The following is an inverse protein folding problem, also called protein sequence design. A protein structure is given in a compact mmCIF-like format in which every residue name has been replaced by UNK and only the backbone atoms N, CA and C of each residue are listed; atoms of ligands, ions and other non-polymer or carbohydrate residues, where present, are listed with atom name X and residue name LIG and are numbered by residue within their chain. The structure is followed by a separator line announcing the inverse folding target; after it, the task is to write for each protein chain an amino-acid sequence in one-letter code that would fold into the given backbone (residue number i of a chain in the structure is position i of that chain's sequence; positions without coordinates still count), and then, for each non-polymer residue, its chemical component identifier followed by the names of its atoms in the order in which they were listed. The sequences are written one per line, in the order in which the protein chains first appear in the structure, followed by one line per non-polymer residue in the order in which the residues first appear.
data_IF_614471734786
#
_entry.id   IF_614471734786
#
_cell.length_a   1.000
_cell.length_b   1.000
_cell.length_c   1.000
_cell.angle_alpha   90.00
_cell.angle_beta   90.00
_cell.angle_gamma   90.00
#
_symmetry.space_group_name_H-M   'P 1'
#
loop_
_entity.id
_entity.type
_entity.pdbx_description
1 polymer ?
#
# COMPACT_ATOMS: atom_id res chain seq x y z
N UNK A 1 10.17 -10.76 15.68
CA UNK A 1 9.00 -10.31 15.24
C UNK A 1 9.24 -8.81 15.59
N UNK A 2 8.50 -8.22 15.06
CA UNK A 2 7.69 -6.60 15.38
C UNK A 2 6.89 -6.98 16.04
N UNK A 3 6.72 -6.49 17.32
CA UNK A 3 6.16 -6.59 18.50
C UNK A 3 4.49 -6.33 18.38
N UNK A 4 4.07 -6.09 17.09
CA UNK A 4 3.03 -5.02 16.29
C UNK A 4 1.75 -6.21 16.38
N UNK A 5 0.57 -5.93 16.19
CA UNK A 5 -0.12 -6.93 15.35
C UNK A 5 -0.48 -6.24 13.89
N UNK A 6 -0.98 -7.29 13.33
CA UNK A 6 -1.18 -6.86 11.82
C UNK A 6 -1.84 -5.60 11.56
N UNK A 7 -2.89 -5.07 12.05
CA UNK A 7 -3.50 -3.99 12.20
C UNK A 7 -2.85 -2.77 12.61
N UNK A 8 -1.72 -2.49 13.37
CA UNK A 8 -0.93 -1.93 13.82
C UNK A 8 0.33 -1.73 12.88
N UNK A 9 0.66 -2.50 12.56
CA UNK A 9 1.72 -2.36 10.99
C UNK A 9 1.18 -1.89 9.78
N UNK A 10 -0.31 -2.35 9.50
CA UNK A 10 -0.73 -1.90 8.38
C UNK A 10 -0.99 -0.17 8.40
N UNK A 11 -1.38 0.26 10.27
CA UNK A 11 -1.23 1.60 9.89
C UNK A 11 0.20 2.40 10.59
N UNK A 12 0.98 1.66 10.32
CA UNK A 12 2.12 2.00 10.28
C UNK A 12 3.24 2.55 8.87
N UNK A 13 2.86 1.95 8.16
CA UNK A 13 2.74 1.74 6.60
C UNK A 13 1.99 3.01 6.32
N UNK A 14 0.43 2.98 6.23
CA UNK A 14 -0.07 3.80 6.26
C UNK A 14 0.09 5.43 6.35
N UNK A 15 0.55 5.19 7.59
CA UNK A 15 1.17 6.87 8.22
C UNK A 15 2.41 7.28 7.59
N UNK A 16 3.33 6.01 7.31
CA UNK A 16 4.75 6.33 6.40
C UNK A 16 4.43 6.85 5.17
N UNK A 17 3.65 6.30 4.59
CA UNK A 17 2.88 6.51 2.76
C UNK A 17 2.68 8.03 3.22
N UNK A 18 1.39 8.44 3.87
CA UNK A 18 0.84 9.06 4.43
C UNK A 18 1.85 10.89 4.43
N UNK A 19 2.81 10.97 5.05
CA UNK A 19 3.45 11.25 5.06
C UNK A 19 4.69 11.81 3.85
N UNK A 20 5.61 10.76 3.14
CA UNK A 20 5.84 11.05 2.03
C UNK A 20 5.27 11.29 0.86
N UNK A 21 4.00 10.77 0.96
CA UNK A 21 3.19 11.18 -0.76
C UNK A 21 2.52 12.66 -0.10
N UNK A 22 2.79 13.67 1.16
CA UNK A 22 1.99 14.83 1.37
C UNK A 22 2.56 15.75 0.42
N UNK A 23 1.33 16.44 -0.64
CA UNK A 23 0.05 16.52 -0.13
C UNK A 23 -0.82 15.03 -0.72
N UNK A 24 -1.73 14.86 -0.05
CA UNK A 24 -2.76 13.59 -0.56
C UNK A 24 -4.30 13.99 -0.19
N UNK A 25 -5.03 13.58 -1.62
CA UNK A 25 -6.46 14.09 -1.36
C UNK A 25 -7.22 12.32 -0.91
N UNK A 26 -6.69 11.26 -1.17
CA UNK A 26 -7.09 10.03 -0.54
C UNK A 26 -6.03 8.91 -0.03
N UNK A 27 -6.06 8.56 1.07
CA UNK A 27 -5.28 7.11 1.12
C UNK A 27 -5.90 5.87 1.65
N UNK A 28 -5.81 4.99 0.66
CA UNK A 28 -6.37 3.39 1.25
C UNK A 28 -5.04 2.82 1.37
N UNK A 29 -4.61 2.15 2.31
CA UNK A 29 -4.08 1.16 2.25
C UNK A 29 -4.90 -0.08 3.42
N UNK A 30 -4.87 -1.75 2.58
CA UNK A 30 -5.60 -2.31 3.14
C UNK A 30 -4.74 -3.77 2.95
N UNK A 31 -4.59 -4.72 4.27
CA UNK A 31 -4.22 -5.98 4.21
C UNK A 31 -5.14 -7.21 3.06
N UNK A 32 -4.70 -7.51 2.61
CA UNK A 32 -5.42 -8.17 1.51
C UNK A 32 -4.78 -10.01 1.70
N UNK A 33 -3.81 -9.98 2.78
CA UNK A 33 -2.86 -11.18 2.98
C UNK A 33 -4.42 -12.64 2.62
N UNK A 34 -3.97 -13.54 1.69
CA UNK A 34 -4.94 -14.89 1.84
C UNK A 34 -4.44 -15.83 2.54
N UNK A 35 -3.25 -16.25 2.74
CA UNK A 35 -2.00 -17.23 3.65
C UNK A 35 -1.68 -17.97 2.11
N UNK A 36 -1.33 -17.34 1.36
CA UNK A 36 -0.72 -18.08 0.30
C UNK A 36 1.20 -17.68 0.90
N UNK A 37 1.48 -17.04 1.53
CA UNK A 37 2.54 -16.59 1.87
C UNK A 37 3.31 -18.05 2.45
N UNK A 38 2.19 -18.70 3.04
CA UNK A 38 3.48 -20.04 3.86
C UNK A 38 3.69 -21.37 3.04
N UNK A 39 2.68 -21.08 1.46
CA UNK A 39 3.35 -22.32 0.53
C UNK A 39 4.65 -21.51 -0.04
N UNK A 40 4.07 -20.13 -0.18
CA UNK A 40 5.19 -19.09 -0.93
C UNK A 40 6.57 -19.53 -0.38
N UNK A 41 6.32 -19.14 0.91
CA UNK A 41 7.43 -19.63 1.63
C UNK A 41 8.69 -21.06 1.83
N UNK A 42 7.79 -21.97 1.30
CA UNK A 42 8.56 -23.68 1.09
C UNK A 42 8.66 -23.40 -0.46
N UNK A 43 8.11 -22.97 -1.11
CA UNK A 43 8.71 -22.92 -2.55
C UNK A 43 9.78 -21.80 -3.09
N UNK A 44 10.18 -20.65 -1.70
CA UNK A 44 11.04 -19.50 -2.48
C UNK A 44 10.13 -18.54 -3.00
N UNK A 45 8.59 -18.07 -3.57
CA UNK A 45 8.47 -17.55 -4.00
C UNK A 45 8.04 -16.17 -2.68
N UNK A 46 8.01 -16.45 -1.35
CA UNK A 46 8.03 -15.59 0.13
C UNK A 46 8.90 -15.55 0.51
N UNK A 47 9.25 -14.00 0.95
CA UNK A 47 10.45 -14.37 1.95
C UNK A 47 10.19 -14.48 3.55
N UNK A 48 8.94 -14.61 3.35
CA UNK A 48 8.39 -14.79 5.08
C UNK A 48 7.22 -15.49 5.05
N UNK A 49 6.33 -16.72 5.93
CA UNK A 49 5.49 -17.35 5.91
C UNK A 49 4.58 -16.24 5.94
N UNK A 50 4.65 -15.16 6.86
CA UNK A 50 3.77 -14.33 7.45
C UNK A 50 3.90 -12.57 7.29
N UNK A 51 4.75 -12.69 5.99
CA UNK A 51 4.40 -11.56 4.78
C UNK A 51 2.89 -10.99 4.37
N UNK A 52 2.58 -9.62 4.90
CA UNK A 52 1.34 -9.36 4.38
C UNK A 52 1.20 -8.66 3.19
N UNK A 53 0.44 -8.88 2.52
CA UNK A 53 -0.02 -8.57 1.07
C UNK A 53 -0.90 -7.08 0.90
N UNK A 54 -0.79 -5.99 0.88
CA UNK A 54 -1.06 -4.98 0.52
C UNK A 54 -1.83 -4.43 -0.54
N UNK A 55 -3.09 -3.83 -0.52
CA UNK A 55 -3.20 -3.02 -1.41
C UNK A 55 -3.13 -1.57 -1.27
N UNK A 56 -3.04 -0.84 -2.39
CA UNK A 56 -2.83 0.88 -1.87
C UNK A 56 -3.24 1.89 -2.83
N UNK A 57 -4.40 2.51 -2.74
CA UNK A 57 -4.41 3.71 -3.55
C UNK A 57 -4.46 4.77 -3.00
N UNK A 58 -3.48 5.64 -3.54
CA UNK A 58 -3.19 6.94 -3.39
C UNK A 58 -3.70 8.31 -4.38
N UNK A 59 -4.19 9.48 -3.79
CA UNK A 59 -4.55 10.32 -5.09
C UNK A 59 -3.39 11.59 -4.63
N UNK A 60 -3.11 12.33 -5.59
CA UNK A 60 -2.67 13.39 -5.15
C UNK A 60 -1.79 14.21 -6.58
N UNK A 61 -2.26 15.07 -6.30
CA UNK A 61 -1.62 16.06 -7.81
C UNK A 61 -0.34 16.00 -7.75
N UNK A 62 0.56 15.22 -6.76
CA UNK A 62 2.45 14.85 -7.04
C UNK A 62 2.22 13.50 -8.05
N UNK A 63 1.27 13.20 -8.38
CA UNK A 63 1.17 11.97 -9.72
C UNK A 63 1.18 12.70 -10.55
N UNK A 64 0.65 14.25 -10.96
CA UNK A 64 0.41 14.64 -12.52
C UNK A 64 2.11 14.61 -12.94
N UNK A 65 1.82 14.09 -14.55
CA UNK A 65 3.38 14.48 -15.33
C UNK A 65 3.86 13.04 -15.02
N UNK A 66 3.87 12.18 -14.05
CA UNK A 66 4.65 10.87 -13.99
C UNK A 66 4.06 9.82 -14.44
N UNK A 67 4.91 9.23 -15.15
CA UNK A 67 4.83 7.67 -15.91
C UNK A 67 4.53 6.99 -14.63
N UNK A 68 3.88 5.56 -14.99
CA UNK A 68 3.17 4.40 -13.80
C UNK A 68 4.54 4.59 -13.40
N UNK A 69 5.57 3.81 -13.90
CA UNK A 69 6.93 3.58 -12.78
C UNK A 69 7.68 4.58 -12.15
N UNK A 70 7.41 5.63 -11.79
CA UNK A 70 7.73 6.44 -11.34
C UNK A 70 6.71 6.80 -9.91
N UNK A 71 5.26 6.48 -10.34
CA UNK A 71 4.32 6.47 -9.05
C UNK A 71 4.20 5.53 -8.39
N UNK A 72 4.77 4.22 -9.00
CA UNK A 72 5.25 3.09 -8.54
C UNK A 72 6.62 3.11 -7.42
N UNK A 73 7.79 3.55 -7.97
CA UNK A 73 8.31 4.12 -6.95
C UNK A 73 8.04 5.34 -5.81
N UNK A 74 7.51 6.54 -6.17
CA UNK A 74 7.10 7.10 -5.32
C UNK A 74 6.40 6.35 -4.37
N UNK A 75 5.58 5.51 -4.35
CA UNK A 75 4.36 4.61 -3.31
C UNK A 75 5.97 3.31 -2.57
N UNK A 76 6.33 2.97 -2.96
CA UNK A 76 7.30 1.71 -2.79
C UNK A 76 8.61 2.04 -2.03
N UNK A 77 8.98 3.34 -2.19
CA UNK A 77 10.31 4.29 -1.67
C UNK A 77 10.44 3.70 -0.10
N UNK A 78 9.27 4.80 0.33
CA UNK A 78 8.82 5.06 2.10
C UNK A 78 9.06 3.71 2.59
N UNK A 79 8.76 2.49 1.96
CA UNK A 79 8.20 0.91 2.06
C UNK A 79 9.44 0.11 2.09
N UNK A 80 10.25 0.38 1.51
CA UNK A 80 11.84 -0.71 0.32
C UNK A 80 11.67 -1.21 1.73
N UNK A 81 12.38 -0.82 2.66
CA UNK A 81 12.76 -2.14 4.27
C UNK A 81 12.18 -2.89 4.33
N UNK A 82 10.65 -3.35 4.54
CA UNK A 82 9.61 -3.93 5.00
C UNK A 82 9.81 -5.27 3.66
N UNK A 83 10.07 -4.69 1.91
CA UNK A 83 10.11 -5.30 1.55
C UNK A 83 11.52 -6.27 1.47
N UNK A 84 12.29 -5.63 1.92
CA UNK A 84 13.62 -6.60 1.99
C UNK A 84 14.24 -7.26 3.17
N UNK A 85 13.15 -7.27 4.55
CA UNK A 85 13.02 -7.75 5.21
C UNK A 85 11.58 -8.95 5.05
N UNK A 86 11.24 -8.58 3.93
CA UNK A 86 10.40 -9.82 3.89
C UNK A 86 8.90 -9.40 4.54
N UNK A 87 8.60 -8.27 5.59
CA UNK A 87 7.37 -8.04 6.18
C UNK A 87 6.21 -7.81 4.99
N UNK A 88 6.57 -7.17 3.61
CA UNK A 88 5.73 -7.20 3.06
C UNK A 88 5.95 -7.98 1.80
N UNK A 89 5.36 -8.86 1.69
CA UNK A 89 4.99 -10.23 0.38
C UNK A 89 5.21 -8.95 -0.84
N UNK A 90 3.84 -8.08 -0.82
CA UNK A 90 3.35 -7.83 -2.53
C UNK A 90 3.13 -6.17 -1.99
N UNK A 91 2.62 -5.85 -2.90
CA UNK A 91 2.16 -4.59 -2.91
C UNK A 91 1.07 -4.50 -4.34
N UNK A 92 -0.09 -4.51 -4.51
CA UNK A 92 -0.76 -3.81 -5.27
C UNK A 92 -1.30 -2.38 -4.91
N UNK A 93 -0.68 -1.41 -6.48
CA UNK A 93 -0.77 -0.06 -6.60
C UNK A 93 -1.50 0.61 -7.49
N UNK A 94 -2.51 1.88 -6.99
CA UNK A 94 -3.25 2.71 -7.88
C UNK A 94 -2.60 3.79 -7.29
N UNK A 95 -2.16 4.80 -8.22
CA UNK A 95 -1.36 5.82 -8.07
C UNK A 95 -2.15 6.94 -9.42
N UNK A 96 -3.11 7.51 -8.37
CA UNK A 96 -4.27 8.48 -9.11
C UNK A 96 -3.95 10.27 -9.26
N UNK A 97 -4.22 10.54 -10.02
CA UNK A 97 -4.34 12.17 -9.35
C UNK A 97 -5.91 12.27 -9.22
N UNK A 98 -6.10 13.42 -9.10
CA UNK A 98 -7.54 14.25 -8.22
C UNK A 98 -8.64 13.90 -9.93
N UNK A 99 -8.19 14.55 -11.27
CA UNK A 99 -8.70 14.37 -12.16
C UNK A 99 -9.13 12.93 -13.13
N UNK A 100 -8.39 11.61 -12.34
CA UNK A 100 -8.36 10.08 -12.57
C UNK A 100 -9.48 9.57 -11.96
N UNK A 101 -9.31 10.50 -10.40
CA UNK A 101 -9.96 9.82 -9.62
C UNK A 101 -11.39 10.36 -9.60
N UNK A 102 -11.61 11.29 -9.90
CA UNK A 102 -13.21 12.06 -10.29
C UNK A 102 -13.90 10.95 -11.34
N UNK A 103 -12.96 10.74 -12.54
CA UNK A 103 -13.17 10.26 -13.47
C UNK A 103 -13.73 8.34 -12.94
N UNK A 104 -13.35 7.90 -12.08
CA UNK A 104 -13.04 6.32 -11.86
C UNK A 104 -14.01 6.00 -10.82
N UNK A 105 -14.32 7.34 -9.96
CA UNK A 105 -14.95 6.89 -8.71
C UNK A 105 -14.43 6.46 -7.81
N UNK A 106 -15.09 6.23 -6.29
CA UNK A 106 -14.02 5.30 -5.10
C UNK A 106 -14.48 4.30 -5.39
N UNK A 107 -13.31 2.82 -5.46
CA UNK A 107 -13.27 1.61 -5.47
C UNK A 107 -14.81 1.16 -4.33
N UNK A 108 -16.00 0.84 -4.60
CA UNK A 108 -16.95 -0.05 -4.07
C UNK A 108 -17.04 -0.70 -2.89
N UNK A 109 -15.89 -1.74 -2.86
CA UNK A 109 -15.35 -3.12 -2.33
C UNK A 109 -14.07 -2.57 -1.42
N UNK A 110 -13.97 -1.60 -0.95
CA UNK A 110 -12.52 -1.03 0.09
C UNK A 110 -13.43 -0.91 1.08
N UNK A 111 -13.00 -1.61 2.17
CA UNK A 111 -13.29 -1.84 3.63
C UNK A 111 -12.63 -0.19 4.16
N UNK A 112 -13.82 0.01 4.35
CA UNK A 112 -13.15 1.72 4.90
C UNK A 112 -12.70 2.13 6.06
N UNK A 113 -12.59 0.90 7.09
CA UNK A 113 -11.52 1.66 8.20
C UNK A 113 -10.01 1.84 8.23
N UNK A 114 -9.11 1.34 7.23
CA UNK A 114 -8.33 1.94 6.70
C UNK A 114 -8.02 2.82 5.88
N UNK A 115 -9.23 3.16 4.99
CA UNK A 115 -9.04 4.46 4.15
C UNK A 115 -9.07 5.60 4.50
N UNK A 116 -8.45 6.11 4.80
CA UNK A 116 -8.25 7.60 5.46
C UNK A 116 -8.48 8.70 4.17
N UNK A 117 -9.81 9.07 4.29
CA UNK A 117 -10.35 10.29 3.47
C UNK A 117 -9.60 11.55 3.98
N UNK A 118 -8.32 11.92 3.49
CA UNK A 118 -8.35 13.88 3.82
C UNK A 118 -8.80 14.61 3.30
N UNK A 119 -10.26 14.77 4.09
CA UNK A 119 -10.98 16.23 3.66
C UNK A 119 -11.13 16.52 4.65
#
# INVERSE_FOLDING_TARGET
MPDTSPEEFTKKCARLLQVALSPLDHLCLVDVSDGHTVEGFKDGRAHKPDGVELFVLAVSENFVGKSPVERHQMVNNPLREYFATGDIHAMQIRAWTPKQWDKKGKPLNLKSKACSSLL
#
